data_IF_284821390253
#
_entry.id   IF_284821390253
#
_cell.length_a   1.000
_cell.length_b   1.000
_cell.length_c   1.000
_cell.angle_alpha   90.00
_cell.angle_beta   90.00
_cell.angle_gamma   90.00
#
_symmetry.space_group_name_H-M   'P 1'
#
loop_
_entity.id
_entity.type
_entity.pdbx_description
1 polymer ?
#
# COMPACT_ATOMS: atom_id res chain seq x y z
N UNK A 1 -31.55 -40.85 -16.50
CA UNK A 1 -30.48 -40.51 -17.72
C UNK A 1 -30.01 -39.28 -17.33
N UNK A 2 -30.82 -38.30 -18.03
CA UNK A 2 -30.72 -36.37 -18.35
C UNK A 2 -30.37 -35.61 -16.46
N UNK A 3 -30.81 -36.53 -15.51
CA UNK A 3 -30.61 -35.73 -14.33
C UNK A 3 -29.52 -36.16 -13.58
N UNK A 4 -28.60 -36.98 -13.61
CA UNK A 4 -27.42 -37.48 -13.63
C UNK A 4 -26.45 -36.52 -14.30
N UNK A 5 -26.67 -36.63 -15.54
CA UNK A 5 -26.08 -35.48 -16.65
C UNK A 5 -25.86 -33.96 -15.50
N UNK A 6 -27.17 -33.67 -15.33
CA UNK A 6 -26.91 -32.17 -14.84
C UNK A 6 -26.31 -31.95 -13.96
N UNK A 7 -26.41 -33.74 -12.79
CA UNK A 7 -25.71 -33.35 -11.70
C UNK A 7 -24.36 -33.28 -11.46
N UNK A 8 -23.98 -33.79 -12.46
CA UNK A 8 -22.32 -33.75 -12.85
C UNK A 8 -21.79 -32.80 -13.55
N UNK A 9 -22.69 -31.96 -14.60
CA UNK A 9 -22.41 -30.38 -15.20
C UNK A 9 -22.31 -29.65 -13.65
N UNK A 10 -22.97 -29.63 -12.43
CA UNK A 10 -22.86 -28.64 -11.36
C UNK A 10 -21.73 -29.01 -10.83
N UNK A 11 -21.58 -30.18 -10.65
CA UNK A 11 -19.86 -30.60 -9.65
C UNK A 11 -18.67 -30.27 -10.50
N UNK A 12 -18.56 -29.89 -11.54
CA UNK A 12 -17.54 -29.16 -11.99
C UNK A 12 -17.02 -27.34 -11.96
N UNK A 13 -18.10 -26.78 -11.29
CA UNK A 13 -18.08 -25.68 -11.40
C UNK A 13 -17.66 -24.89 -10.09
N UNK A 14 -17.07 -25.68 -9.15
CA UNK A 14 -16.31 -25.40 -8.28
C UNK A 14 -14.41 -25.02 -8.51
N UNK A 15 -14.23 -23.89 -9.15
CA UNK A 15 -12.98 -22.96 -9.13
C UNK A 15 -12.44 -23.23 -7.76
N UNK A 16 -11.49 -23.40 -7.32
CA UNK A 16 -10.74 -22.88 -6.36
C UNK A 16 -10.05 -21.19 -6.68
N UNK A 17 -10.03 -20.40 -5.61
CA UNK A 17 -9.50 -19.63 -5.96
C UNK A 17 -8.22 -19.08 -5.00
N UNK A 18 -6.51 -18.61 -5.78
CA UNK A 18 -6.08 -18.39 -4.61
C UNK A 18 -5.88 -16.99 -4.51
N UNK A 19 -5.60 -16.58 -3.72
CA UNK A 19 -5.18 -15.41 -2.30
C UNK A 19 -3.82 -14.98 -2.25
N UNK A 20 -3.00 -13.54 -2.79
CA UNK A 20 -1.94 -13.68 -2.85
C UNK A 20 -1.85 -12.15 -2.48
N UNK A 21 -1.59 -12.04 -0.74
CA UNK A 21 -1.08 -10.67 -0.24
C UNK A 21 0.09 -10.13 -0.28
N UNK A 22 -0.15 -8.82 -0.54
CA UNK A 22 1.22 -8.48 -0.72
C UNK A 22 1.07 -7.37 0.37
N UNK A 23 2.38 -7.21 0.91
CA UNK A 23 2.64 -6.53 2.35
C UNK A 23 3.67 -5.19 2.50
N UNK A 24 3.82 -4.52 2.76
CA UNK A 24 4.87 -3.34 2.75
C UNK A 24 5.38 -3.00 1.28
N UNK A 25 4.93 -3.34 0.11
CA UNK A 25 5.40 -2.58 -1.11
C UNK A 25 5.56 -1.47 -0.94
N UNK A 26 6.74 -0.93 -1.19
CA UNK A 26 6.89 0.68 -1.19
C UNK A 26 7.46 0.65 -3.02
N UNK A 27 7.23 2.41 -3.20
CA UNK A 27 7.49 2.80 -4.52
C UNK A 27 7.53 4.49 -4.30
N UNK A 28 8.63 5.09 -4.69
CA UNK A 28 8.77 6.55 -5.30
C UNK A 28 7.94 6.78 -6.80
N UNK A 29 7.19 7.33 -6.68
CA UNK A 29 6.30 7.88 -7.39
C UNK A 29 6.30 9.35 -8.02
N UNK A 30 5.83 9.93 -8.94
CA UNK A 30 6.31 11.13 -9.67
C UNK A 30 4.90 11.95 -8.87
N UNK A 31 5.78 13.31 -8.46
CA UNK A 31 4.81 14.03 -7.75
C UNK A 31 4.30 15.21 -9.13
N UNK A 32 2.94 15.60 -8.95
CA UNK A 32 2.58 16.97 -9.99
C UNK A 32 2.82 18.27 -9.70
N UNK A 33 2.94 18.44 -7.80
CA UNK A 33 2.84 19.22 -7.66
C UNK A 33 4.01 19.81 -6.26
N UNK A 34 5.25 18.65 -6.34
CA UNK A 34 6.17 18.62 -5.27
C UNK A 34 7.69 19.32 -6.12
N UNK A 35 8.21 19.61 -5.74
CA UNK A 35 9.72 20.76 -6.09
C UNK A 35 10.73 19.60 -6.20
N UNK A 36 10.73 18.57 -5.52
CA UNK A 36 11.29 16.86 -5.57
C UNK A 36 11.07 16.09 -6.34
N UNK A 37 10.03 16.39 -6.69
CA UNK A 37 9.31 15.74 -7.93
C UNK A 37 9.12 13.80 -7.40
N UNK A 38 9.52 13.34 -6.35
CA UNK A 38 9.13 12.00 -5.88
C UNK A 38 8.65 11.93 -4.86
N UNK A 39 7.39 10.89 -4.29
CA UNK A 39 6.50 10.98 -3.22
C UNK A 39 6.89 9.05 -2.85
N UNK A 40 7.47 8.45 -2.07
CA UNK A 40 7.43 7.37 -1.33
C UNK A 40 5.55 7.06 -0.99
N UNK A 41 5.47 6.23 -1.35
CA UNK A 41 4.42 5.35 -1.21
C UNK A 41 4.60 4.18 -0.59
N UNK A 42 3.61 3.72 0.27
CA UNK A 42 3.94 2.23 0.74
C UNK A 42 2.48 2.04 0.44
N UNK A 43 1.88 0.54 0.26
CA UNK A 43 1.11 0.14 -0.06
C UNK A 43 0.75 -1.65 0.33
N UNK A 44 -0.17 -1.89 0.94
CA UNK A 44 -0.98 -3.54 1.29
C UNK A 44 -1.47 -4.23 0.30
N UNK A 45 -2.43 -5.16 -0.04
CA UNK A 45 -2.66 -5.45 -1.49
C UNK A 45 -3.10 -7.04 -0.71
N UNK A 46 -4.59 -7.34 -0.87
CA UNK A 46 -5.14 -8.78 -1.45
C UNK A 46 -5.61 -8.26 -3.26
N UNK A 47 -4.97 -10.07 -3.39
CA UNK A 47 -5.05 -10.29 -5.14
C UNK A 47 -6.28 -11.38 -4.83
N UNK A 48 -7.53 -11.37 -5.48
CA UNK A 48 -7.81 -12.65 -5.25
C UNK A 48 -7.76 -13.20 -7.54
N UNK A 49 -7.19 -14.80 -7.53
CA UNK A 49 -7.38 -15.17 -8.77
C UNK A 49 -8.06 -15.94 -8.72
N UNK A 50 -8.14 -16.21 -9.94
CA UNK A 50 -9.01 -17.43 -10.31
C UNK A 50 -8.25 -19.03 -10.64
N UNK A 51 -7.00 -18.46 -10.91
CA UNK A 51 -5.94 -19.76 -10.89
C UNK A 51 -5.59 -20.26 -9.18
N UNK A 52 -5.02 -21.48 -9.17
CA UNK A 52 -4.28 -22.23 -8.25
C UNK A 52 -3.02 -21.97 -8.15
N UNK A 53 -2.27 -21.70 -7.17
CA UNK A 53 -0.65 -21.77 -6.83
C UNK A 53 -0.40 -20.49 -7.30
N UNK A 54 -0.34 -19.34 -7.25
CA UNK A 54 -0.39 -18.49 -8.11
C UNK A 54 1.26 -18.10 -7.58
N UNK A 55 2.26 -18.13 -7.90
CA UNK A 55 3.35 -17.56 -7.76
C UNK A 55 3.48 -16.02 -7.51
N UNK A 56 4.48 -15.39 -6.40
CA UNK A 56 4.09 -14.16 -6.23
C UNK A 56 4.87 -13.20 -7.08
N UNK A 57 6.47 -13.90 -7.35
CA UNK A 57 7.03 -13.30 -8.21
C UNK A 57 6.53 -12.16 -10.28
N UNK A 58 5.89 -13.25 -10.66
CA UNK A 58 4.77 -12.21 -11.16
C UNK A 58 3.99 -11.52 -11.05
N UNK A 59 3.41 -11.30 -10.15
CA UNK A 59 2.23 -10.42 -9.32
C UNK A 59 3.63 -9.39 -8.60
N UNK A 60 4.42 -9.40 -7.92
CA UNK A 60 5.11 -8.53 -7.78
C UNK A 60 6.42 -7.72 -8.92
N UNK A 61 6.58 -8.40 -9.93
CA UNK A 61 7.19 -7.57 -11.22
C UNK A 61 6.01 -6.59 -11.73
N UNK A 62 4.78 -7.29 -12.29
CA UNK A 62 3.64 -6.38 -13.00
C UNK A 62 3.62 -5.10 -11.75
N UNK A 63 3.82 -5.30 -10.43
CA UNK A 63 3.06 -4.53 -9.75
C UNK A 63 4.54 -3.19 -9.67
N UNK A 64 5.54 -3.64 -9.45
CA UNK A 64 6.40 -2.48 -9.87
C UNK A 64 6.34 -1.75 -11.05
N UNK A 65 6.00 -2.74 -12.04
CA UNK A 65 6.07 -1.96 -13.80
C UNK A 65 4.68 -0.51 -13.77
N UNK A 66 3.66 -1.39 -12.89
CA UNK A 66 2.31 -0.76 -13.13
C UNK A 66 2.41 0.30 -12.24
N UNK A 67 2.74 0.28 -11.13
CA UNK A 67 2.83 1.52 -9.79
C UNK A 67 3.24 2.52 -10.72
N UNK A 68 4.30 2.78 -11.49
CA UNK A 68 5.44 3.78 -12.11
C UNK A 68 4.52 4.32 -13.43
N UNK A 69 3.38 4.10 -13.45
CA UNK A 69 2.68 4.80 -14.52
C UNK A 69 1.62 5.53 -14.16
N UNK A 70 1.48 5.84 -12.71
CA UNK A 70 0.64 6.55 -11.40
C UNK A 70 1.56 8.13 -11.48
N UNK A 71 1.27 9.16 -11.23
CA UNK A 71 1.31 9.74 -10.39
C UNK A 71 1.39 9.76 -8.98
N UNK A 72 1.87 10.13 -8.13
CA UNK A 72 1.80 9.92 -6.58
C UNK A 72 0.03 10.26 -6.09
N UNK A 73 -0.21 11.85 -6.73
CA UNK A 73 -1.61 12.26 -5.85
C UNK A 73 -2.19 11.54 -7.26
N UNK A 74 -2.45 11.12 -8.00
CA UNK A 74 -3.73 10.31 -9.35
C UNK A 74 -4.16 9.45 -8.38
N UNK A 75 -3.11 8.28 -7.94
CA UNK A 75 -3.24 7.22 -7.28
C UNK A 75 -3.73 7.26 -6.02
N UNK A 76 -3.74 7.89 -4.94
CA UNK A 76 -4.77 8.51 -3.84
C UNK A 76 -6.36 8.74 -4.41
N UNK A 77 -6.63 8.86 -5.42
CA UNK A 77 -7.67 9.55 -5.66
C UNK A 77 -8.38 8.15 -5.48
N UNK A 78 -9.54 8.02 -5.89
CA UNK A 78 -11.08 6.80 -5.85
C UNK A 78 -10.93 6.24 -7.60
N UNK A 79 -10.96 7.89 -8.44
CA UNK A 79 -10.47 6.98 -10.01
C UNK A 79 -8.92 6.68 -10.11
N UNK A 80 -8.32 6.90 -9.47
CA UNK A 80 -7.04 6.60 -9.75
C UNK A 80 -6.78 5.12 -8.81
N UNK A 81 -7.66 4.87 -8.16
CA UNK A 81 -7.37 3.55 -7.32
C UNK A 81 -7.60 2.52 -8.45
N UNK A 82 -9.30 2.87 -8.67
CA UNK A 82 -10.05 2.16 -9.77
C UNK A 82 -9.46 2.13 -11.13
N UNK A 83 -8.47 2.76 -11.54
CA UNK A 83 -7.37 3.00 -13.29
C UNK A 83 -6.22 1.89 -12.52
N UNK A 84 -5.65 1.92 -11.39
CA UNK A 84 -4.27 1.16 -11.20
C UNK A 84 -4.81 -0.46 -11.23
N UNK A 85 -6.21 -0.71 -10.29
CA UNK A 85 -6.69 -1.98 -9.72
C UNK A 85 -6.67 -2.49 -12.03
N UNK A 86 -7.46 -1.62 -12.65
CA UNK A 86 -7.86 -1.99 -14.08
C UNK A 86 -6.43 -2.83 -14.62
N UNK A 87 -5.65 -1.76 -14.41
CA UNK A 87 -4.33 -1.69 -15.22
C UNK A 87 -3.61 -3.09 -14.99
N UNK A 88 -3.47 -2.99 -13.26
CA UNK A 88 -2.83 -4.11 -12.66
C UNK A 88 -2.96 -5.19 -13.75
N UNK A 89 -4.42 -5.55 -13.22
CA UNK A 89 -5.58 -6.96 -13.62
C UNK A 89 -4.65 -6.93 -15.11
N UNK A 90 -4.90 -6.32 -15.77
CA UNK A 90 -5.03 -6.58 -17.53
C UNK A 90 -3.36 -6.75 -17.92
N UNK A 91 -2.38 -6.10 -17.23
CA UNK A 91 -0.81 -6.11 -17.38
C UNK A 91 -0.69 -7.72 -16.88
N UNK A 92 -1.00 -8.17 -15.63
CA UNK A 92 -0.81 -9.25 -15.02
C UNK A 92 -1.28 -10.66 -16.08
N UNK A 93 -2.73 -10.40 -16.71
CA UNK A 93 -3.78 -11.12 -17.41
C UNK A 93 -2.63 -11.12 -18.71
N UNK A 94 -2.10 -10.32 -19.43
CA UNK A 94 -1.49 -10.06 -21.15
C UNK A 94 -0.01 -10.41 -20.96
N UNK A 95 0.59 -10.07 -19.23
CA UNK A 95 1.81 -10.65 -19.49
C UNK A 95 2.45 -12.05 -18.96
N UNK A 96 1.74 -12.50 -17.80
CA UNK A 96 1.51 -13.57 -16.94
C UNK A 96 1.08 -14.67 -17.01
N UNK A 97 -0.61 -14.06 -17.78
CA UNK A 97 -1.12 -15.36 -17.88
C UNK A 97 -2.18 -15.60 -17.11
N UNK A 98 -2.33 -15.09 -15.93
CA UNK A 98 -3.02 -15.00 -14.31
C UNK A 98 -4.34 -14.05 -14.55
N UNK A 99 -4.93 -14.76 -14.43
CA UNK A 99 -6.39 -14.73 -14.24
C UNK A 99 -6.94 -13.75 -13.15
N UNK A 100 -6.62 -12.47 -12.85
CA UNK A 100 -7.47 -11.89 -11.51
C UNK A 100 -9.16 -11.76 -11.39
N UNK A 101 -9.38 -11.93 -10.22
CA UNK A 101 -10.55 -12.10 -10.19
C UNK A 101 -10.88 -10.42 -9.12
N UNK A 102 -9.89 -10.02 -8.52
CA UNK A 102 -10.46 -9.01 -7.86
C UNK A 102 -8.87 -8.29 -7.28
N UNK A 103 -8.77 -6.97 -6.83
CA UNK A 103 -8.25 -6.22 -5.91
C UNK A 103 -8.34 -5.94 -4.38
N UNK A 104 -8.12 -5.50 -3.72
CA UNK A 104 -8.35 -5.07 -2.27
C UNK A 104 -6.94 -4.15 -2.58
N UNK A 105 -6.99 -2.97 -1.80
CA UNK A 105 -6.06 -1.99 -1.42
C UNK A 105 -6.65 -2.09 -0.04
N UNK A 106 -5.53 -2.79 0.80
CA UNK A 106 -6.01 -2.93 2.42
C UNK A 106 -5.59 -1.45 3.23
N UNK A 107 -4.59 -1.08 2.43
CA UNK A 107 -3.66 0.19 2.79
C UNK A 107 -3.07 0.96 1.47
N UNK A 108 -3.00 2.38 1.70
CA UNK A 108 -2.31 3.07 0.40
C UNK A 108 -1.92 4.11 1.48
N UNK A 109 -0.86 4.51 1.79
CA UNK A 109 -0.45 6.16 2.30
C UNK A 109 0.64 6.39 1.37
N UNK A 110 1.02 8.00 1.28
CA UNK A 110 2.55 8.58 1.52
C UNK A 110 3.34 7.94 2.36
N UNK A 111 4.74 7.95 2.43
CA UNK A 111 5.30 7.83 3.61
C UNK A 111 6.57 8.72 3.73
N UNK A 112 6.47 9.90 4.67
CA UNK A 112 6.65 11.07 4.85
C UNK A 112 8.63 10.59 5.29
N UNK A 113 9.09 10.88 3.78
CA UNK A 113 10.66 11.05 4.12
C UNK A 113 10.93 11.92 5.16
N UNK A 114 11.25 11.93 6.33
CA UNK A 114 12.19 12.64 6.70
C UNK A 114 12.65 13.54 6.15
N UNK A 115 12.92 15.00 5.60
CA UNK A 115 13.09 15.81 4.32
C UNK A 115 14.91 15.86 5.73
N UNK A 116 15.76 16.21 5.41
CA UNK A 116 16.97 16.65 6.14
C UNK A 116 17.21 17.86 6.19
N UNK A 117 16.81 18.61 5.09
CA UNK A 117 16.64 20.33 4.55
C UNK A 117 15.21 20.71 5.60
N UNK A 118 14.09 19.72 5.69
CA UNK A 118 13.18 20.53 6.46
C UNK A 118 13.97 20.60 8.02
N UNK A 119 14.77 19.82 8.54
CA UNK A 119 15.25 19.64 9.47
C UNK A 119 16.04 20.44 9.69
N UNK A 120 16.83 20.99 9.17
CA UNK A 120 18.13 22.42 8.76
C UNK A 120 17.26 23.37 9.02
N UNK A 121 15.99 23.35 8.13
CA UNK A 121 15.28 24.75 7.90
C UNK A 121 15.07 24.86 9.37
N UNK A 122 14.28 23.84 10.00
CA UNK A 122 13.84 24.01 11.55
C UNK A 122 14.61 24.27 12.12
N UNK A 123 15.87 23.79 12.37
CA UNK A 123 16.94 24.13 13.39
C UNK A 123 17.37 25.80 13.36
N UNK A 124 17.14 25.69 11.81
CA UNK A 124 17.89 27.57 11.90
C UNK A 124 17.13 28.05 12.10
N UNK A 125 15.23 28.13 11.95
CA UNK A 125 14.47 28.57 12.67
C UNK A 125 14.66 28.36 14.04
N UNK A 126 14.86 27.90 14.48
CA UNK A 126 14.49 27.62 16.48
C UNK A 126 16.08 28.77 16.72
N UNK A 127 16.77 28.58 15.86
CA UNK A 127 18.14 29.69 15.64
C UNK A 127 18.46 30.80 15.92
N UNK A 128 17.36 30.71 14.71
CA UNK A 128 17.05 32.55 14.02
C UNK A 128 16.16 33.27 15.35
N UNK A 129 15.36 32.47 15.57
CA UNK A 129 14.06 32.99 16.85
C UNK A 129 15.01 32.91 17.93
N UNK A 130 16.23 33.42 18.34
CA UNK A 130 16.52 33.54 19.43
C UNK A 130 15.87 34.79 20.41
N UNK A 131 15.36 34.29 21.57
CA UNK A 131 14.73 35.16 23.01
C UNK A 131 13.22 35.52 22.41
N UNK A 132 12.20 34.85 22.87
CA UNK A 132 11.49 34.89 23.90
C UNK A 132 9.98 34.11 23.92
N UNK A 133 10.16 32.74 23.98
CA UNK A 133 8.50 32.30 24.38
C UNK A 133 8.91 30.92 24.90
N UNK A 134 9.38 29.74 25.67
CA UNK A 134 9.08 28.74 25.79
C UNK A 134 8.17 27.81 25.18
N UNK A 135 8.76 26.97 24.41
CA UNK A 135 7.66 25.90 23.32
C UNK A 135 6.96 25.41 24.04
N UNK A 136 5.47 25.45 23.89
CA UNK A 136 4.25 24.52 24.44
C UNK A 136 4.94 23.16 23.80
N UNK A 137 5.45 22.45 24.35
CA UNK A 137 5.40 21.21 24.22
C UNK A 137 4.34 20.71 24.46
N UNK A 138 3.47 19.73 23.33
CA UNK A 138 2.55 18.89 23.89
C UNK A 138 2.87 17.78 25.15
N UNK A 139 1.69 18.19 26.11
CA UNK A 139 2.18 17.37 27.56
C UNK A 139 2.04 15.74 27.02
N UNK A 140 3.27 15.29 26.64
CA UNK A 140 3.21 13.39 27.35
C UNK A 140 2.79 12.87 28.68
N UNK A 141 1.99 11.94 28.55
CA UNK A 141 2.11 11.68 29.69
C UNK A 141 2.87 11.31 30.64
N UNK A 142 2.98 11.87 31.49
CA UNK A 142 4.31 11.69 32.67
C UNK A 142 4.29 9.97 32.83
N UNK A 143 4.95 9.03 32.44
CA UNK A 143 4.93 7.30 32.70
C UNK A 143 5.84 7.52 34.54
N UNK A 144 4.67 7.51 35.26
CA UNK A 144 5.00 7.68 36.69
C UNK A 144 4.97 5.89 36.76
N UNK A 145 6.44 6.40 37.55
CA UNK A 145 6.93 4.59 37.73
C UNK A 145 6.20 3.85 38.39
N UNK A 146 5.48 3.21 37.95
CA UNK A 146 4.68 1.93 38.52
C UNK A 146 5.60 0.91 38.70
N UNK A 147 6.99 0.97 39.17
CA UNK A 147 7.64 0.28 40.07
C UNK A 147 7.78 0.70 41.46
N UNK A 148 7.11 0.15 41.92
CA UNK A 148 7.08 -0.40 43.63
C UNK A 148 5.48 -0.94 43.77
N UNK A 149 5.33 -2.02 43.79
CA UNK A 149 5.09 -2.99 44.76
C UNK A 149 5.40 -4.55 44.78
N UNK A 150 6.70 -5.00 45.30
CA UNK A 150 6.44 -6.29 45.47
C UNK A 150 5.50 -6.64 46.59
N UNK A 151 4.74 -7.98 46.23
CA UNK A 151 4.18 -8.12 47.28
C UNK A 151 3.38 -9.39 46.22
N UNK A 152 3.33 -10.37 45.81
CA UNK A 152 2.63 -11.60 45.36
C UNK A 152 3.32 -12.86 44.85
#
# INVERSE_FOLDING_TARGET
>A
MKKIFMFWLILCGISFGDVVSVEGFESDLYSKYDVNNLKKISMDLEIITRDDNVARAPIYDALNIVVGSFYAEDIMTSKGKESFKSTLTKYIDKKHSITIDDIYIIRLKFVDETNVQKILDAIRDMHNKGDSTQPNLPNLPKIENQLLDGRF
#
